data_IF_797384547588
#
_entry.id   IF_797384547588
#
_cell.length_a   1.000
_cell.length_b   1.000
_cell.length_c   1.000
_cell.angle_alpha   90.00
_cell.angle_beta   90.00
_cell.angle_gamma   90.00
#
_symmetry.space_group_name_H-M   'P 1'
#
loop_
_entity.id
_entity.type
_entity.pdbx_description
1 polymer ?
#
# COMPACT_ATOMS: atom_id res chain seq x y z
N UNK A 1 -0.77 13.41 -5.91
CA UNK A 1 -0.05 14.12 -5.24
C UNK A 1 -1.61 14.25 -3.99
N UNK A 2 -1.97 14.45 -2.97
CA UNK A 2 -3.30 14.76 -2.44
C UNK A 2 -2.47 15.46 -0.69
N UNK A 3 -2.87 17.08 -0.78
CA UNK A 3 -2.62 17.80 -0.03
C UNK A 3 -0.98 17.41 0.10
N UNK A 4 0.03 17.85 -0.87
CA UNK A 4 1.35 17.71 -0.21
C UNK A 4 2.11 15.98 -0.46
N UNK A 5 1.26 15.33 -0.08
CA UNK A 5 1.79 13.85 0.14
C UNK A 5 1.88 13.21 -1.32
N UNK A 6 3.01 12.71 -1.63
CA UNK A 6 2.69 11.19 -2.47
C UNK A 6 1.65 9.99 -2.36
N UNK A 7 1.20 9.50 -3.45
CA UNK A 7 0.34 8.58 -3.67
C UNK A 7 0.45 7.97 -4.77
N UNK A 8 0.48 6.42 -4.35
CA UNK A 8 0.80 5.81 -5.16
C UNK A 8 -0.60 4.50 -5.82
N UNK A 9 -0.86 4.76 -6.70
CA UNK A 9 -2.07 3.88 -7.45
C UNK A 9 -1.95 3.14 -8.17
N UNK A 10 -3.04 2.00 -7.51
CA UNK A 10 -2.69 0.44 -8.44
C UNK A 10 -3.84 0.64 -9.31
N UNK A 11 -3.62 -0.52 -10.38
CA UNK A 11 -5.04 -0.73 -11.41
C UNK A 11 -5.38 -2.29 -11.30
N UNK A 12 -5.87 -3.14 -10.73
CA UNK A 12 -6.06 -4.34 -10.40
C UNK A 12 -7.41 -4.51 -11.80
N UNK A 13 -7.52 -5.09 -12.53
CA UNK A 13 -8.52 -5.84 -13.96
C UNK A 13 -9.52 -4.61 -13.54
N UNK A 14 -8.76 -3.10 -13.50
CA UNK A 14 -10.03 -2.37 -14.00
C UNK A 14 -10.14 -1.75 -12.36
N UNK A 15 -9.94 -1.86 -11.63
CA UNK A 15 -10.21 -1.30 -9.96
C UNK A 15 -9.02 -0.85 -9.46
N UNK A 16 -9.50 0.72 -8.82
CA UNK A 16 -8.46 1.44 -9.01
C UNK A 16 -7.57 1.32 -7.11
N UNK A 17 -6.69 1.30 -6.41
CA UNK A 17 -6.75 1.43 -5.20
C UNK A 17 -5.35 2.32 -5.49
N UNK A 18 -5.94 3.27 -4.02
CA UNK A 18 -4.92 4.70 -3.56
C UNK A 18 -4.73 4.76 -2.02
N UNK A 19 -2.86 4.56 -2.32
CA UNK A 19 -2.33 4.41 -0.75
C UNK A 19 -1.43 6.00 -1.05
N UNK A 20 -0.93 5.87 0.86
CA UNK A 20 0.23 6.58 0.87
C UNK A 20 0.99 5.78 0.32
N UNK A 21 2.06 6.50 -0.65
CA UNK A 21 2.92 6.01 -1.62
C UNK A 21 4.67 5.89 -0.56
N UNK A 22 4.70 6.37 0.86
CA UNK A 22 6.03 6.40 1.34
C UNK A 22 5.38 5.06 2.40
N UNK A 23 6.38 3.92 2.41
CA UNK A 23 6.47 3.33 3.26
C UNK A 23 6.81 3.43 5.28
N UNK A 24 5.85 3.51 6.14
CA UNK A 24 5.85 4.50 7.44
C UNK A 24 7.03 3.68 8.40
N UNK A 25 7.75 2.58 7.74
CA UNK A 25 8.91 2.01 8.44
C UNK A 25 10.59 2.73 7.99
N UNK A 26 10.61 2.90 6.73
CA UNK A 26 11.89 3.88 6.42
C UNK A 26 11.93 4.89 5.22
N UNK A 27 10.47 4.96 4.94
CA UNK A 27 10.19 5.91 4.15
C UNK A 27 10.16 5.35 2.22
N UNK A 28 10.32 3.79 2.25
CA UNK A 28 10.57 3.02 0.98
C UNK A 28 9.15 3.58 0.41
N UNK A 29 9.37 3.74 -1.22
CA UNK A 29 8.36 3.82 -2.33
C UNK A 29 6.97 2.82 -2.27
N UNK A 30 5.83 2.71 -2.36
CA UNK A 30 5.22 1.64 -2.38
C UNK A 30 4.62 1.27 -3.57
N UNK A 31 4.63 2.31 -4.82
CA UNK A 31 4.24 2.52 -6.15
C UNK A 31 5.50 1.28 -6.69
N UNK A 32 6.74 1.69 -6.33
CA UNK A 32 7.58 0.52 -6.53
C UNK A 32 7.85 -1.15 -6.64
N UNK A 33 6.14 -1.67 -4.92
CA UNK A 33 6.50 -2.48 -4.56
C UNK A 33 5.61 -3.93 -5.52
N UNK A 34 5.95 -4.58 -5.12
CA UNK A 34 4.83 -5.92 -6.04
C UNK A 34 3.28 -6.21 -5.15
N UNK A 35 2.52 -6.10 -5.87
CA UNK A 35 0.86 -6.55 -5.45
C UNK A 35 0.98 -8.30 -5.93
N UNK A 36 0.22 -8.40 -4.24
CA UNK A 36 0.47 -9.97 -4.12
C UNK A 36 -1.25 -10.10 -3.79
N UNK A 37 -1.79 -11.57 -3.62
CA UNK A 37 -2.95 -11.80 -3.23
C UNK A 37 -2.92 -12.57 -1.87
N UNK A 38 -2.98 -11.99 -1.02
CA UNK A 38 -3.21 -13.08 0.63
C UNK A 38 -4.60 -13.34 0.67
N UNK A 39 -4.41 -15.00 0.82
CA UNK A 39 -5.78 -15.25 1.34
C UNK A 39 -6.02 -15.02 2.92
N UNK A 40 -7.44 -14.58 2.69
CA UNK A 40 -8.14 -13.70 4.36
C UNK A 40 -7.86 -12.46 4.11
N UNK A 41 -7.39 -12.01 3.07
CA UNK A 41 -7.19 -10.24 2.78
C UNK A 41 -7.40 -9.69 1.90
N UNK A 42 -7.55 -8.80 1.15
CA UNK A 42 -7.52 -8.35 -0.34
C UNK A 42 -6.16 -8.16 -0.72
N UNK A 43 -6.08 -7.62 -2.17
CA UNK A 43 -5.04 -7.03 -2.83
C UNK A 43 -3.87 -6.43 -1.94
N UNK A 44 -2.43 -6.81 -2.01
CA UNK A 44 -1.27 -6.09 -0.80
C UNK A 44 -0.51 -6.07 -1.38
N UNK A 45 0.30 -4.43 -1.27
CA UNK A 45 1.31 -3.99 -1.71
C UNK A 45 2.57 -4.34 -0.93
N UNK A 46 3.63 -5.32 -1.65
CA UNK A 46 4.97 -5.53 -0.70
C UNK A 46 5.82 -4.16 -0.85
N UNK A 47 6.35 -3.58 0.13
CA UNK A 47 7.12 -2.47 0.44
C UNK A 47 8.48 -3.18 -0.31
N UNK A 48 9.44 -2.98 -1.55
CA UNK A 48 10.50 -3.48 -1.88
C UNK A 48 11.93 -3.28 -1.08
N UNK A 49 11.80 -2.48 -0.54
CA UNK A 49 12.99 -2.10 0.81
C UNK A 49 13.46 -3.43 1.44
N UNK A 50 11.96 -3.52 2.97
CA UNK A 50 12.21 -4.55 3.71
C UNK A 50 10.85 -5.35 3.60
N UNK A 51 9.92 -5.76 3.05
CA UNK A 51 9.09 -6.65 2.73
C UNK A 51 7.69 -6.30 3.63
N UNK A 52 7.49 -5.01 4.15
CA UNK A 52 6.16 -4.55 5.33
C UNK A 52 4.95 -4.95 3.59
N UNK A 53 3.71 -5.18 4.27
CA UNK A 53 2.99 -5.70 3.03
C UNK A 53 1.46 -4.79 3.43
N UNK A 54 1.35 -4.36 2.69
CA UNK A 54 0.27 -3.27 3.10
C UNK A 54 -1.24 -3.69 1.99
N UNK A 55 -2.24 -3.91 2.94
CA UNK A 55 -3.57 -3.83 2.02
C UNK A 55 -3.75 -3.05 1.42
N UNK A 56 -4.47 -3.37 0.27
CA UNK A 56 -4.52 -2.11 -0.73
C UNK A 56 -6.22 -1.29 -0.09
N UNK A 57 -6.76 -1.99 0.11
CA UNK A 57 -8.16 -1.43 0.41
C UNK A 57 -7.90 -0.85 1.84
N UNK A 58 -7.47 -1.20 2.81
CA UNK A 58 -7.17 -0.97 4.00
C UNK A 58 -6.52 -0.04 4.30
N UNK A 59 -5.25 0.20 3.95
CA UNK A 59 -3.97 0.44 4.34
C UNK A 59 -3.21 0.03 5.37
N UNK A 60 -3.53 -1.24 5.91
CA UNK A 60 -3.12 -1.69 7.35
C UNK A 60 -1.86 -2.68 6.64
N UNK A 61 -1.11 -2.61 7.53
CA UNK A 61 0.04 -3.64 7.39
C UNK A 61 0.17 -5.04 8.04
N UNK A 62 0.07 -5.95 7.06
CA UNK A 62 -0.26 -7.47 7.34
C UNK A 62 0.53 -8.23 8.03
N UNK A 63 1.69 -7.90 8.00
CA UNK A 63 3.01 -8.05 8.65
C UNK A 63 3.67 -7.07 10.06
N UNK A 64 2.73 -6.53 10.55
CA UNK A 64 3.21 -5.46 11.51
C UNK A 64 2.20 -4.74 11.91
N UNK A 65 1.23 -5.07 12.93
CA UNK A 65 0.06 -4.76 13.27
C UNK A 65 -0.37 -3.48 13.80
N UNK A 66 0.79 -3.13 14.14
CA UNK A 66 0.37 -1.41 14.81
C UNK A 66 1.25 -0.39 13.37
N UNK A 67 1.43 -0.65 12.46
CA UNK A 67 1.55 0.25 11.19
C UNK A 67 0.50 -0.10 10.04
N UNK A 68 0.27 1.17 9.57
CA UNK A 68 -0.97 1.57 8.50
C UNK A 68 -0.38 2.83 7.86
N UNK A 69 -0.68 3.04 6.93
CA UNK A 69 -0.70 4.07 5.66
C UNK A 69 -2.37 4.73 5.42
N UNK A 70 -2.14 6.03 4.75
CA UNK A 70 -3.37 6.50 4.61
C UNK A 70 -3.79 6.08 2.69
N UNK A 71 -5.43 5.30 2.81
CA UNK A 71 -6.06 5.11 1.63
C UNK A 71 -6.72 6.45 1.28
N UNK A 72 -6.78 6.64 -0.12
CA UNK A 72 -7.68 7.54 -0.59
C UNK A 72 -8.82 6.97 -1.86
N UNK A 73 -10.16 8.01 -1.60
CA UNK A 73 -10.83 7.65 -2.30
C UNK A 73 -10.17 7.82 -3.57
N UNK A 74 -10.42 6.79 -5.06
CA UNK A 74 -10.06 7.05 -6.18
C UNK A 74 -10.82 8.14 -6.68
#
# INVERSE_FOLDING_TARGET
MVNGQRVAVFNIDGHHYAIGDRCPHRGGPLSRGKVEQVPGSGPAVRCPIHGWLFDLATGRCLNQPDASIPVYEP
#
